data_IF_959036091440
#
_entry.id   IF_959036091440
#
_cell.length_a   1.000
_cell.length_b   1.000
_cell.length_c   1.000
_cell.angle_alpha   90.00
_cell.angle_beta   90.00
_cell.angle_gamma   90.00
#
_symmetry.space_group_name_H-M   'P 1'
#
loop_
_entity.id
_entity.type
_entity.pdbx_description
1 polymer ?
#
# COMPACT_ATOMS: atom_id res chain seq x y z
N UNK A 1 -5.80 -8.29 24.03
CA UNK A 1 -7.08 -8.98 23.63
C UNK A 1 -7.72 -9.24 22.64
N UNK A 2 -8.64 -7.94 22.54
CA UNK A 2 -9.51 -8.31 21.19
C UNK A 2 -8.87 -8.03 19.93
N UNK A 3 -7.82 -7.27 19.60
CA UNK A 3 -7.55 -7.07 18.46
C UNK A 3 -6.61 -8.85 17.88
N UNK A 4 -5.63 -9.51 19.04
CA UNK A 4 -5.64 -10.87 18.80
C UNK A 4 -6.83 -11.98 18.59
N UNK A 5 -7.52 -11.66 19.13
CA UNK A 5 -8.70 -12.51 18.62
C UNK A 5 -9.28 -12.31 17.15
N UNK A 6 -9.06 -11.24 16.08
CA UNK A 6 -9.31 -11.07 14.79
C UNK A 6 -7.93 -11.05 14.65
N UNK A 7 -6.51 -11.83 14.82
CA UNK A 7 -5.24 -11.93 14.12
C UNK A 7 -4.49 -10.60 13.87
N UNK A 8 -5.06 -9.38 14.56
CA UNK A 8 -4.02 -8.03 14.37
C UNK A 8 -3.55 -7.67 15.82
N UNK A 9 -2.66 -6.80 15.99
CA UNK A 9 -1.61 -6.33 16.62
C UNK A 9 -1.59 -4.35 16.43
N UNK A 10 -1.16 -3.94 17.68
CA UNK A 10 -0.39 -2.67 16.94
C UNK A 10 0.77 -2.53 17.77
N UNK A 11 1.61 -3.81 17.33
CA UNK A 11 3.02 -3.74 17.72
C UNK A 11 4.00 -3.23 16.69
N UNK A 12 4.83 -1.93 16.73
CA UNK A 12 5.95 -1.78 15.94
C UNK A 12 5.36 -0.51 14.94
N UNK A 13 4.28 -0.22 15.51
CA UNK A 13 3.25 1.16 14.23
C UNK A 13 3.93 1.87 14.82
N UNK A 14 4.83 2.66 15.54
CA UNK A 14 5.27 4.03 15.45
C UNK A 14 6.77 3.61 16.59
N UNK A 15 7.47 4.78 16.69
CA UNK A 15 8.80 4.79 17.52
C UNK A 15 9.91 4.01 16.29
N UNK A 16 11.29 3.89 16.36
CA UNK A 16 12.35 3.84 15.98
C UNK A 16 12.19 2.45 15.23
N UNK A 17 11.30 1.54 14.68
CA UNK A 17 11.29 0.69 14.43
C UNK A 17 10.87 0.68 12.85
N UNK A 18 10.71 -1.05 12.05
CA UNK A 18 10.18 -1.01 10.81
C UNK A 18 8.66 -1.48 10.93
N UNK A 19 8.25 0.03 10.39
CA UNK A 19 6.30 0.07 10.44
C UNK A 19 6.20 -1.30 9.31
N UNK A 20 4.68 -0.67 8.88
CA UNK A 20 3.95 -1.83 8.46
C UNK A 20 4.68 -2.25 7.02
N UNK A 21 4.37 -2.93 6.48
CA UNK A 21 5.27 -3.36 4.80
C UNK A 21 4.05 -3.00 4.29
N UNK A 22 4.38 -2.20 2.93
CA UNK A 22 3.27 -1.62 1.99
C UNK A 22 3.08 -2.73 0.64
N UNK A 23 2.41 -2.55 0.69
CA UNK A 23 1.77 -3.28 -1.16
C UNK A 23 0.96 -2.55 -1.87
N UNK A 24 0.65 -2.95 -3.47
CA UNK A 24 -0.25 -2.67 -4.24
C UNK A 24 -1.54 -2.67 -3.44
N UNK A 25 -2.23 -1.85 -3.46
CA UNK A 25 -3.85 -1.96 -2.72
C UNK A 25 -4.53 -2.87 -3.94
N UNK A 26 -4.14 -3.30 -5.08
CA UNK A 26 -4.97 -4.20 -6.46
C UNK A 26 -4.02 -5.05 -6.54
N UNK A 27 -2.99 -5.67 -5.31
CA UNK A 27 -2.31 -6.78 -5.51
C UNK A 27 -3.39 -8.31 -5.76
N UNK A 28 -3.24 -9.41 -6.35
CA UNK A 28 -3.44 -10.48 -6.51
C UNK A 28 -4.63 -9.89 -7.26
N UNK A 29 -4.70 -8.74 -7.89
CA UNK A 29 -6.86 -8.91 -8.33
C UNK A 29 -6.39 -8.21 -10.14
N UNK A 30 -4.99 -7.01 -10.27
CA UNK A 30 -4.47 -6.34 -11.06
C UNK A 30 -4.24 -7.46 -12.50
N UNK A 31 -4.00 -6.94 -13.53
CA UNK A 31 -3.84 -7.97 -14.82
C UNK A 31 -2.30 -7.04 -14.85
N UNK A 32 -1.61 -6.65 -14.84
CA UNK A 32 -0.09 -5.93 -14.99
C UNK A 32 0.93 -6.35 -13.36
N UNK A 33 0.77 -7.62 -12.65
CA UNK A 33 1.16 -7.81 -11.63
C UNK A 33 1.81 -9.64 -12.44
N UNK A 34 3.37 -9.72 -11.80
CA UNK A 34 3.93 -10.98 -12.32
C UNK A 34 3.09 -12.30 -11.27
N UNK A 35 2.85 -11.77 -10.05
CA UNK A 35 2.07 -12.16 -9.10
C UNK A 35 1.46 -10.95 -7.84
N UNK A 36 1.12 -12.10 -6.97
CA UNK A 36 0.66 -11.58 -5.71
C UNK A 36 1.49 -11.16 -4.88
N UNK A 37 2.22 -10.11 -4.48
CA UNK A 37 3.22 -9.32 -3.25
C UNK A 37 2.57 -9.74 -2.29
N UNK A 38 1.59 -9.80 -1.93
CA UNK A 38 0.96 -9.76 -0.25
C UNK A 38 1.83 -10.98 0.73
N UNK A 39 1.97 -12.38 -0.12
CA UNK A 39 2.52 -13.39 0.35
C UNK A 39 3.80 -13.13 1.45
N UNK A 40 5.05 -12.29 0.21
CA UNK A 40 6.14 -11.47 0.53
C UNK A 40 5.62 -10.68 1.41
N UNK A 41 4.94 -9.60 1.44
CA UNK A 41 4.30 -8.83 2.49
C UNK A 41 4.51 -9.47 3.77
N UNK A 42 3.79 -10.65 4.59
CA UNK A 42 3.55 -10.62 5.41
C UNK A 42 4.66 -11.87 5.73
N UNK A 43 5.43 -12.43 4.92
CA UNK A 43 6.65 -13.16 5.17
C UNK A 43 7.53 -11.81 6.00
N UNK A 44 7.94 -10.92 5.37
CA UNK A 44 8.38 -9.75 5.91
C UNK A 44 8.23 -9.40 7.23
N UNK A 45 6.73 -8.91 7.42
CA UNK A 45 6.12 -8.05 8.03
C UNK A 45 6.50 -9.51 9.63
N UNK A 46 6.27 -10.46 9.37
CA UNK A 46 6.66 -11.62 10.42
C UNK A 46 8.20 -11.81 10.82
N UNK A 47 8.80 -11.84 10.07
CA UNK A 47 10.41 -11.48 10.25
C UNK A 47 10.68 -10.23 11.31
N UNK A 48 10.09 -9.13 10.73
CA UNK A 48 10.55 -8.01 11.17
C UNK A 48 9.86 -7.38 12.51
N UNK A 49 9.32 -8.30 12.74
CA UNK A 49 7.97 -8.27 13.98
C UNK A 49 8.70 -8.98 15.50
N UNK A 50 9.24 -8.25 16.71
CA UNK A 50 10.05 -8.88 17.43
C UNK A 50 11.48 -9.06 16.72
N UNK A 51 11.74 -8.64 15.71
CA UNK A 51 13.16 -9.19 15.30
C UNK A 51 14.38 -8.68 16.47
N UNK A 52 15.39 -9.63 17.18
CA UNK A 52 15.92 -8.45 18.52
C UNK A 52 17.24 -7.76 17.91
N UNK A 53 17.36 -8.16 16.69
CA UNK A 53 18.59 -6.99 16.19
C UNK A 53 18.00 -5.98 15.71
N UNK A 54 16.52 -5.62 15.31
CA UNK A 54 16.14 -4.42 14.81
C UNK A 54 14.92 -4.04 15.27
N UNK A 55 14.80 -4.16 16.86
CA UNK A 55 13.75 -3.79 17.57
C UNK A 55 14.29 -2.35 17.73
N UNK A 56 15.59 -1.85 17.54
CA UNK A 56 15.88 -0.15 18.11
C UNK A 56 16.85 0.12 16.99
N UNK A 57 16.33 0.66 15.85
CA UNK A 57 17.06 1.44 14.88
C UNK A 57 17.03 2.54 15.03
N UNK A 58 18.41 3.13 14.25
CA UNK A 58 18.07 4.47 14.49
C UNK A 58 17.30 5.82 13.91
N UNK A 59 16.18 5.40 13.47
CA UNK A 59 15.09 6.23 13.32
C UNK A 59 13.66 4.98 12.35
N UNK A 60 12.18 5.46 12.37
CA UNK A 60 11.58 4.70 11.67
C UNK A 60 12.08 4.32 9.93
N UNK A 61 11.82 2.81 10.08
CA UNK A 61 12.15 2.31 8.67
C UNK A 61 10.58 1.29 7.48
N UNK A 62 10.67 1.96 6.42
CA UNK A 62 9.21 1.51 6.09
C UNK A 62 9.74 0.51 4.82
N UNK A 63 9.07 -0.20 4.37
CA UNK A 63 9.64 -1.60 3.36
C UNK A 63 8.14 -1.67 2.22
N UNK A 64 8.19 -1.57 1.07
CA UNK A 64 7.04 -1.72 0.15
C UNK A 64 7.44 -2.54 -0.59
N UNK A 65 6.67 -3.90 -0.98
CA UNK A 65 6.68 -4.87 -2.03
C UNK A 65 5.65 -4.34 -3.26
N UNK A 66 6.09 -4.45 -4.84
CA UNK A 66 5.53 -4.78 -6.02
C UNK A 66 5.61 -5.47 -6.86
N UNK A 67 4.96 -6.27 -7.66
CA UNK A 67 4.76 -7.20 -8.16
C UNK A 67 4.51 -6.41 -9.56
N UNK A 68 3.80 -5.75 -9.66
CA UNK A 68 3.23 -4.49 -10.68
C UNK A 68 4.31 -3.71 -11.47
N UNK A 69 4.07 -3.98 -13.03
CA UNK A 69 4.91 -3.03 -13.73
C UNK A 69 4.75 -1.93 -13.19
N UNK A 70 3.49 -0.71 -13.66
CA UNK A 70 3.29 0.04 -12.88
C UNK A 70 3.47 -0.01 -11.08
N UNK A 71 4.40 0.70 -10.75
CA UNK A 71 4.67 0.92 -9.00
C UNK A 71 3.30 1.78 -8.36
N UNK A 72 2.21 1.14 -8.01
CA UNK A 72 1.24 2.03 -7.01
C UNK A 72 1.50 1.77 -5.68
N UNK A 73 2.84 1.13 -5.29
CA UNK A 73 3.16 0.87 -4.02
C UNK A 73 4.35 2.11 -3.58
N UNK A 74 4.36 3.34 -4.44
CA UNK A 74 5.66 3.84 -4.92
C UNK A 74 6.83 3.45 -3.48
N UNK A 75 7.69 1.72 -4.30
CA UNK A 75 8.50 1.63 -3.64
C UNK A 75 9.90 2.48 -3.50
N UNK A 76 10.15 3.00 -4.50
CA UNK A 76 11.19 4.34 -4.41
C UNK A 76 11.07 5.11 -3.33
N UNK A 77 10.23 5.32 -2.84
CA UNK A 77 10.38 6.65 -1.56
C UNK A 77 9.93 5.82 -0.15
N UNK A 78 10.22 4.70 -0.13
CA UNK A 78 10.08 3.62 0.93
C UNK A 78 11.45 3.23 1.78
N UNK A 79 11.90 3.18 2.71
CA UNK A 79 13.46 3.03 3.45
C UNK A 79 13.84 1.65 2.66
N UNK A 80 13.58 1.14 2.21
CA UNK A 80 13.91 -0.12 1.69
C UNK A 80 12.63 -0.47 0.40
N UNK A 81 12.42 -0.07 -1.17
CA UNK A 81 11.89 -0.76 -1.82
C UNK A 81 12.25 -2.05 -2.60
N UNK A 82 10.99 -2.90 -3.03
CA UNK A 82 11.23 -3.80 -3.14
C UNK A 82 10.24 -3.90 -4.66
N UNK A 83 10.82 -4.51 -6.13
CA UNK A 83 10.23 -5.08 -6.99
C UNK A 83 10.34 -6.39 -7.20
N UNK A 84 9.47 -7.58 -7.11
CA UNK A 84 9.49 -9.14 -7.77
C UNK A 84 9.74 -8.81 -9.25
N UNK A 85 10.59 -9.48 -9.54
CA UNK A 85 11.31 -10.13 -11.08
C UNK A 85 11.32 -11.09 -10.90
N UNK A 86 10.92 -11.87 -12.62
CA UNK A 86 11.65 -13.25 -12.76
C UNK A 86 12.96 -13.15 -13.98
N UNK A 87 13.78 -14.44 -13.39
CA UNK A 87 14.55 -14.65 -14.47
C UNK A 87 14.79 -15.74 -14.37
N UNK A 88 14.53 -16.21 -16.11
CA UNK A 88 13.93 -17.88 -16.08
C UNK A 88 12.88 -18.38 -15.58
N UNK A 89 13.13 -19.62 -15.07
CA UNK A 89 12.11 -19.82 -13.64
C UNK A 89 12.38 -19.11 -12.41
N UNK A 90 12.91 -18.74 -12.11
CA UNK A 90 13.90 -17.80 -10.51
C UNK A 90 13.13 -16.84 -10.37
N UNK A 91 11.90 -16.78 -9.24
CA UNK A 91 11.95 -15.13 -8.76
C UNK A 91 12.41 -14.50 -8.07
N UNK A 92 12.96 -13.76 -7.65
CA UNK A 92 13.57 -12.61 -7.10
C UNK A 92 13.35 -11.61 -7.17
N UNK A 93 13.84 -10.26 -6.64
CA UNK A 93 13.53 -9.44 -5.87
C UNK A 93 14.96 -8.07 -6.73
N UNK A 94 14.50 -7.00 -7.28
CA UNK A 94 15.38 -5.79 -7.58
C UNK A 94 15.45 -5.39 -6.31
N UNK A 95 16.06 -4.63 -5.49
CA UNK A 95 15.92 -3.85 -4.19
C UNK A 95 16.76 -2.35 -4.43
N UNK A 96 15.69 -1.36 -3.89
CA UNK A 96 15.61 -0.10 -3.84
C UNK A 96 16.16 0.28 -2.26
N UNK A 97 16.95 1.11 -1.38
CA UNK A 97 17.20 1.64 -1.04
C UNK A 97 17.75 2.98 -0.58
N UNK A 98 17.14 3.54 0.48
CA UNK A 98 17.21 5.01 0.62
C UNK A 98 16.51 5.99 0.39
N UNK A 99 14.68 5.41 0.39
CA UNK A 99 13.76 6.37 -0.14
C UNK A 99 13.28 7.16 1.00
N UNK A 100 12.36 8.77 0.56
CA UNK A 100 11.50 9.11 1.89
C UNK A 100 11.39 10.52 1.29
N UNK A 101 10.27 10.74 1.54
CA UNK A 101 9.36 11.98 1.43
C UNK A 101 9.47 12.71 2.38
N UNK A 102 10.07 12.64 3.47
CA UNK A 102 10.59 13.68 4.51
C UNK A 102 11.17 15.56 4.28
N UNK A 103 11.61 15.79 5.15
CA UNK A 103 12.33 17.36 4.82
C UNK A 103 13.19 17.49 3.75
N UNK A 104 14.09 16.12 3.68
CA UNK A 104 15.20 16.48 2.48
C UNK A 104 14.04 15.07 1.50
N UNK A 105 13.48 15.10 0.80
CA UNK A 105 13.22 13.72 -0.66
C UNK A 105 14.56 13.52 -0.69
N UNK A 106 14.42 11.85 -1.12
CA UNK A 106 15.33 11.23 -1.77
C UNK A 106 14.44 10.43 -2.08
N UNK A 107 15.12 9.54 -3.67
CA UNK A 107 14.74 8.60 -4.44
C UNK A 107 15.22 7.06 -3.96
N UNK A 108 14.81 6.16 -3.51
CA UNK A 108 15.93 5.52 -3.16
C UNK A 108 16.93 4.58 -4.48
N UNK A 109 17.72 4.40 -3.99
CA UNK A 109 19.25 3.82 -4.94
C UNK A 109 18.74 2.68 -5.60
N UNK A 110 18.81 1.79 -6.44
CA UNK A 110 19.10 0.90 -6.98
C UNK A 110 20.24 0.09 -6.54
N UNK A 111 20.26 -1.20 -5.36
CA UNK A 111 21.22 -1.80 -4.45
C UNK A 111 21.61 -3.04 -5.16
N UNK A 112 20.55 -3.58 -6.11
CA UNK A 112 20.69 -5.29 -5.80
C UNK A 112 19.67 -5.17 -7.61
N UNK A 113 19.86 -5.59 -8.67
CA UNK A 113 18.99 -6.13 -9.71
C UNK A 113 18.11 -7.05 -9.34
N UNK A 114 18.70 -8.06 -8.69
CA UNK A 114 18.22 -9.51 -8.82
C UNK A 114 18.60 -10.12 -7.18
N UNK A 115 17.75 -10.21 -6.01
CA UNK A 115 18.24 -11.24 -4.80
C UNK A 115 17.31 -12.15 -5.06
N UNK A 116 17.79 -13.42 -4.91
CA UNK A 116 16.53 -14.74 -5.33
C UNK A 116 15.73 -14.84 -4.12
N UNK A 117 14.77 -15.31 -4.07
CA UNK A 117 13.64 -15.05 -3.05
C UNK A 117 13.72 -16.15 -2.10
N UNK A 118 14.46 -16.86 -1.91
CA UNK A 118 15.38 -17.56 -0.81
C UNK A 118 16.17 -16.45 -0.11
N UNK A 119 17.50 -15.62 -1.04
CA UNK A 119 17.74 -14.97 -0.28
C UNK A 119 17.51 -13.64 0.29
N UNK A 120 16.01 -13.24 0.08
CA UNK A 120 15.85 -11.68 0.37
C UNK A 120 15.63 -11.46 1.76
N UNK A 121 15.71 -12.39 2.96
CA UNK A 121 15.66 -11.91 4.03
C UNK A 121 16.90 -11.78 4.64
N UNK A 122 18.27 -12.67 4.11
CA UNK A 122 19.81 -12.39 4.59
C UNK A 122 20.16 -11.54 3.69
N UNK A 123 19.29 -11.24 2.57
CA UNK A 123 19.93 -10.23 1.76
C UNK A 123 19.31 -8.29 2.61
N UNK A 124 18.18 -8.57 3.21
CA UNK A 124 17.13 -7.51 4.19
C UNK A 124 18.32 -7.40 5.18
N UNK A 125 18.30 -7.86 5.83
CA UNK A 125 19.59 -8.27 7.37
C UNK A 125 20.93 -7.76 6.82
N UNK A 126 21.59 -7.62 5.71
CA UNK A 126 22.74 -7.47 5.24
C UNK A 126 22.58 -5.61 5.56
N UNK A 127 21.60 -5.45 4.62
CA UNK A 127 20.72 -3.92 4.47
C UNK A 127 20.60 -3.15 6.09
N UNK A 128 20.00 -3.93 6.32
CA UNK A 128 19.33 -3.56 8.23
C UNK A 128 20.52 -3.10 9.22
N UNK A 129 21.73 -4.50 8.94
CA UNK A 129 22.98 -4.06 9.66
C UNK A 129 23.69 -3.16 9.34
N UNK A 130 23.97 -3.01 7.88
CA UNK A 130 24.65 -1.48 7.89
C UNK A 130 23.94 -0.47 8.53
N UNK A 131 22.90 -0.08 7.98
CA UNK A 131 22.09 0.77 8.81
C UNK A 131 22.28 1.29 10.52
N UNK A 132 21.81 -0.51 11.13
CA UNK A 132 22.09 -0.11 12.07
C UNK A 132 23.16 0.17 12.48
N UNK A 133 24.62 0.00 12.31
CA UNK A 133 26.05 -0.18 12.56
C UNK A 133 26.54 1.57 12.49
N UNK A 134 26.16 2.15 11.10
CA UNK A 134 26.66 3.56 10.58
C UNK A 134 25.81 4.42 10.27
N UNK A 135 24.38 4.38 11.15
CA UNK A 135 22.95 5.00 11.03
C UNK A 135 23.13 5.98 12.49
N UNK A 136 23.23 7.18 12.09
CA UNK A 136 23.40 7.92 12.78
C UNK A 136 22.59 8.56 14.05
N UNK A 137 22.61 8.09 15.46
CA UNK A 137 21.71 8.48 16.75
C UNK A 137 22.01 9.40 17.66
N UNK A 138 22.84 10.67 16.60
CA UNK A 138 23.07 12.10 17.90
C UNK A 138 22.41 12.94 17.01
N UNK A 139 21.13 12.89 15.85
CA UNK A 139 20.44 13.95 15.25
C UNK A 139 19.45 13.20 14.86
N UNK A 140 18.49 13.19 15.30
CA UNK A 140 17.20 12.46 14.93
C UNK A 140 16.55 13.47 13.05
N UNK A 141 17.19 13.96 12.42
CA UNK A 141 16.87 14.46 11.67
C UNK A 141 17.43 14.10 10.42
N UNK A 142 18.93 13.46 10.94
CA UNK A 142 20.08 13.14 9.95
C UNK A 142 20.02 11.45 10.21
N UNK A 143 19.10 11.35 11.23
CA UNK A 143 19.13 9.27 11.38
C UNK A 143 18.62 8.63 10.49
N UNK A 144 17.83 8.83 9.09
CA UNK A 144 16.92 7.85 8.14
C UNK A 144 17.98 7.24 7.34
N UNK A 145 18.01 5.91 6.78
CA UNK A 145 18.87 5.45 6.11
C UNK A 145 19.10 6.06 4.97
N UNK A 146 18.21 6.78 4.04
CA UNK A 146 18.23 7.98 3.22
C UNK A 146 19.81 8.83 3.35
N UNK A 147 19.62 9.42 4.52
CA UNK A 147 20.80 10.15 4.58
C UNK A 147 22.26 9.62 4.88
N UNK A 148 22.22 8.33 5.52
CA UNK A 148 23.40 7.41 5.34
C UNK A 148 23.63 7.22 3.98
N UNK A 149 23.09 6.77 2.50
CA UNK A 149 23.03 6.14 1.69
C UNK A 149 23.50 7.81 0.87
N UNK A 150 23.08 8.54 1.44
CA UNK A 150 23.25 10.06 0.61
C UNK A 150 25.09 10.57 1.14
N UNK A 151 25.28 10.64 2.12
CA UNK A 151 26.66 10.74 2.75
C UNK A 151 27.57 9.61 2.58
N UNK A 152 27.70 8.55 2.42
CA UNK A 152 28.34 7.26 1.99
C UNK A 152 28.73 7.17 0.16
N UNK A 153 27.44 7.65 -0.57
CA UNK A 153 27.30 7.15 -2.03
C UNK A 153 27.23 5.97 -2.17
N UNK A 154 25.98 5.78 -3.26
CA UNK A 154 25.72 4.80 -3.73
C UNK A 154 26.49 3.19 -3.94
N UNK A 155 27.89 3.84 -4.55
CA UNK A 155 29.05 2.77 -4.39
C UNK A 155 28.93 2.02 -3.04
N UNK A 156 29.54 3.19 -2.04
CA UNK A 156 30.13 2.59 -0.68
C UNK A 156 29.21 1.83 -0.31
N UNK A 157 27.97 2.41 -0.07
CA UNK A 157 26.70 1.74 0.54
C UNK A 157 26.67 0.60 -0.06
N UNK A 158 26.55 0.11 -1.11
CA UNK A 158 26.61 -0.74 -2.17
C UNK A 158 27.48 -2.31 -1.67
N UNK A 159 28.74 -1.66 -1.29
CA UNK A 159 30.09 -2.46 -1.21
C UNK A 159 29.84 -2.99 0.34
N UNK A 160 29.30 -2.00 1.02
CA UNK A 160 29.26 -2.48 2.71
C UNK A 160 27.88 -3.49 2.79
N UNK A 161 26.99 -3.65 1.97
CA UNK A 161 25.94 -4.51 1.93
C UNK A 161 26.35 -5.92 1.61
N UNK A 162 27.02 -5.95 0.76
CA UNK A 162 27.62 -6.82 -0.19
C UNK A 162 28.67 -7.50 0.24
N UNK A 163 29.16 -6.81 1.41
CA UNK A 163 30.39 -7.55 2.30
C UNK A 163 29.45 -7.74 3.45
N UNK A 164 28.76 -7.15 4.28
CA UNK A 164 28.08 -7.63 5.19
C UNK A 164 27.45 -8.68 4.87
N UNK A 165 26.64 -9.19 3.79
CA UNK A 165 25.66 -10.09 3.14
C UNK A 165 26.80 -11.56 2.78
N UNK A 166 27.91 -11.12 2.31
CA UNK A 166 28.74 -12.13 1.63
C UNK A 166 29.79 -12.92 3.54
N UNK A 167 29.96 -12.41 4.70
CA UNK A 167 30.07 -12.36 5.86
C UNK A 167 29.37 -13.18 6.46
N UNK A 168 27.86 -13.30 6.19
CA UNK A 168 26.83 -13.92 6.94
C UNK A 168 27.01 -15.44 6.87
N UNK A 169 27.42 -15.77 8.53
CA UNK A 169 27.86 -17.44 8.26
C UNK A 169 26.48 -18.33 8.25
N UNK A 170 26.78 -19.47 7.94
CA UNK A 170 25.89 -20.72 7.81
C UNK A 170 24.43 -20.43 9.07
N UNK A 171 24.72 -20.12 10.17
CA UNK A 171 23.65 -20.24 10.98
C UNK A 171 23.30 -18.57 11.87
N UNK A 172 23.55 -18.02 10.80
CA UNK A 172 22.90 -16.63 10.91
C UNK A 172 21.90 -16.71 9.29
N UNK A 173 22.31 -17.11 8.69
CA UNK A 173 21.64 -17.28 7.27
C UNK A 173 20.00 -17.69 7.69
N UNK A 174 18.88 -17.20 7.66
CA UNK A 174 17.38 -17.27 7.14
C UNK A 174 16.88 -18.78 6.88
N UNK A 175 16.98 -19.89 7.20
CA UNK A 175 16.50 -21.25 6.48
C UNK A 175 14.82 -20.47 6.53
N UNK A 176 14.15 -20.15 5.67
CA UNK A 176 12.67 -20.08 5.98
C UNK A 176 12.43 -21.33 5.77
N UNK A 177 11.37 -21.94 6.53
CA UNK A 177 10.93 -23.79 5.77
C UNK A 177 9.66 -23.22 4.83
N UNK A 178 9.97 -24.05 3.88
CA UNK A 178 9.15 -24.16 2.85
C UNK A 178 7.99 -23.92 2.92
N UNK A 179 7.31 -25.42 4.07
CA UNK A 179 6.15 -25.30 4.68
C UNK A 179 5.49 -24.09 5.33
N UNK A 180 6.23 -23.27 5.88
CA UNK A 180 5.78 -21.74 6.08
C UNK A 180 5.17 -21.11 5.09
N UNK A 181 6.45 -20.96 4.01
CA UNK A 181 5.94 -19.74 2.99
C UNK A 181 4.47 -20.86 2.23
N UNK A 182 4.69 -22.24 2.32
CA UNK A 182 3.44 -23.00 1.80
C UNK A 182 2.12 -22.38 2.02
N UNK A 183 2.25 -22.39 3.90
CA UNK A 183 1.57 -21.61 4.64
C UNK A 183 0.74 -20.52 4.72
N UNK A 184 1.81 -19.21 4.69
CA UNK A 184 1.66 -18.18 3.84
C UNK A 184 1.04 -17.71 2.41
N UNK A 185 1.08 -18.78 1.42
CA UNK A 185 0.86 -18.51 0.25
C UNK A 185 -0.63 -18.82 0.39
N UNK A 186 -1.59 -20.48 0.96
CA UNK A 186 -2.24 -20.55 1.00
C UNK A 186 -3.38 -19.34 1.97
N UNK A 187 -2.81 -18.55 2.82
CA UNK A 187 -3.65 -17.56 3.57
C UNK A 187 -4.43 -16.27 2.15
N UNK A 188 -3.17 -16.19 1.47
CA UNK A 188 -3.81 -15.41 0.48
C UNK A 188 -3.70 -16.19 -1.07
N UNK A 189 -4.31 -17.20 -0.53
CA UNK A 189 -4.56 -17.82 -2.00
C UNK A 189 -5.69 -17.14 -2.81
N UNK A 190 -5.99 -16.75 -4.41
CA UNK A 190 -6.65 -16.60 -4.39
C UNK A 190 -8.09 -16.82 -4.72
N UNK A 191 -9.35 -16.02 -4.10
CA UNK A 191 -10.67 -16.27 -4.05
C UNK A 191 -11.31 -17.02 -5.29
N UNK A 192 -12.14 -18.29 -5.21
CA UNK A 192 -12.46 -19.18 -5.84
C UNK A 192 -13.70 -18.44 -6.62
N UNK A 193 -13.35 -17.39 -7.75
CA UNK A 193 -14.25 -16.73 -8.62
C UNK A 193 -14.94 -17.38 -9.46
N UNK A 194 -16.45 -17.28 -9.33
CA UNK A 194 -16.94 -17.74 -10.37
C UNK A 194 -16.59 -17.13 -12.21
N UNK A 195 -16.80 -18.83 -13.06
CA UNK A 195 -16.80 -17.91 -14.99
C UNK A 195 -17.82 -17.00 -15.09
N UNK A 196 -17.39 -15.69 -15.22
CA UNK A 196 -18.34 -14.83 -15.65
C UNK A 196 -17.89 -13.92 -17.08
N UNK A 197 -18.99 -13.83 -17.44
CA UNK A 197 -18.62 -13.33 -18.79
C UNK A 197 -18.25 -11.53 -18.92
N UNK A 198 -17.29 -11.23 -19.98
CA UNK A 198 -16.04 -9.88 -19.38
C UNK A 198 -17.46 -8.60 -19.36
N UNK A 199 -18.54 -8.84 -19.59
CA UNK A 199 -19.60 -8.05 -19.17
C UNK A 199 -20.81 -8.39 -18.71
N UNK A 200 -21.34 -7.24 -18.45
CA UNK A 200 -23.13 -7.84 -17.50
C UNK A 200 -24.12 -6.99 -17.84
N UNK A 201 -25.19 -7.22 -18.19
CA UNK A 201 -26.03 -6.65 -18.82
C UNK A 201 -27.03 -5.55 -17.52
N UNK A 202 -27.06 -6.36 -16.31
CA UNK A 202 -27.75 -5.39 -15.25
C UNK A 202 -26.42 -4.30 -15.41
N UNK A 203 -25.33 -4.33 -15.17
CA UNK A 203 -24.23 -3.68 -14.97
C UNK A 203 -24.49 -2.35 -16.00
N UNK A 204 -24.71 -2.76 -17.50
CA UNK A 204 -24.66 -1.77 -18.19
C UNK A 204 -25.93 -1.08 -18.86
N UNK A 205 -26.70 -2.32 -18.49
CA UNK A 205 -28.43 -1.25 -18.22
C UNK A 205 -28.25 0.30 -17.26
N UNK A 206 -27.69 -0.06 -15.94
CA UNK A 206 -27.53 0.55 -14.83
C UNK A 206 -26.72 1.96 -15.50
N UNK A 207 -25.85 1.69 -16.02
CA UNK A 207 -24.68 2.61 -16.38
C UNK A 207 -25.63 3.17 -17.98
N UNK A 208 -26.38 2.77 -18.42
CA UNK A 208 -27.40 3.62 -19.58
C UNK A 208 -27.76 4.25 -18.76
N UNK A 209 -28.66 4.35 -18.02
CA UNK A 209 -29.74 5.06 -17.46
C UNK A 209 -29.41 5.53 -16.31
N UNK A 210 -28.77 5.56 -15.15
CA UNK A 210 -27.98 6.67 -14.78
C UNK A 210 -26.69 7.00 -14.73
N UNK A 211 -27.23 8.47 -14.64
CA UNK A 211 -25.31 9.10 -15.37
C UNK A 211 -24.68 9.59 -14.16
N UNK A 212 -24.99 9.29 -12.38
CA UNK A 212 -24.29 9.21 -11.21
C UNK A 212 -23.30 7.83 -11.36
N UNK A 213 -24.49 6.75 -11.13
CA UNK A 213 -23.46 5.71 -11.19
C UNK A 213 -22.59 5.16 -12.63
N UNK A 214 -22.86 5.56 -13.78
CA UNK A 214 -22.17 5.88 -14.89
C UNK A 214 -20.47 6.52 -15.07
N UNK A 215 -20.45 7.73 -14.08
CA UNK A 215 -19.59 8.45 -13.45
C UNK A 215 -18.76 7.56 -12.77
N UNK A 216 -19.46 7.48 -11.62
CA UNK A 216 -18.91 6.45 -10.35
C UNK A 216 -18.47 4.87 -11.23
N UNK A 217 -19.04 4.22 -11.97
CA UNK A 217 -18.01 3.53 -12.86
C UNK A 217 -16.88 3.84 -13.58
N UNK A 218 -17.18 4.66 -13.91
CA UNK A 218 -15.78 5.06 -14.66
C UNK A 218 -14.52 5.65 -13.88
N UNK A 219 -14.90 5.98 -12.95
CA UNK A 219 -13.56 6.51 -12.26
C UNK A 219 -13.22 5.82 -10.99
N UNK A 220 -13.86 5.23 -10.39
CA UNK A 220 -14.23 4.42 -9.46
C UNK A 220 -13.79 2.71 -8.98
N UNK A 221 -14.08 1.94 -10.36
CA UNK A 221 -13.59 1.05 -10.96
C UNK A 221 -12.40 0.82 -11.87
N UNK A 222 -11.31 -0.04 -10.98
CA UNK A 222 -10.38 -0.74 -11.49
C UNK A 222 -10.53 -2.15 -12.22
N UNK A 223 -9.64 -2.14 -13.57
CA UNK A 223 -9.80 -3.72 -14.45
C UNK A 223 -9.44 -4.63 -13.27
N UNK A 224 -10.17 -5.79 -13.52
CA UNK A 224 -9.35 -7.16 -12.32
C UNK A 224 -9.32 -8.17 -13.97
N UNK A 225 -8.06 -8.82 -13.33
CA UNK A 225 -7.78 -10.05 -14.25
C UNK A 225 -7.99 -11.00 -14.59
N UNK A 226 -9.18 -11.38 -13.23
CA UNK A 226 -10.12 -12.03 -14.10
C UNK A 226 -11.47 -11.30 -14.46
N UNK A 227 -11.89 -12.33 -15.88
CA UNK A 227 -13.18 -11.00 -16.84
C UNK A 227 -14.67 -10.95 -15.74
N UNK A 228 -14.97 -10.21 -15.95
CA UNK A 228 -16.38 -10.19 -15.40
C UNK A 228 -16.26 -10.10 -13.59
N UNK A 229 -15.17 -9.65 -13.45
CA UNK A 229 -14.99 -8.73 -12.06
C UNK A 229 -14.14 -7.69 -12.01
N UNK A 230 -14.54 -6.51 -11.43
CA UNK A 230 -13.66 -4.93 -10.94
C UNK A 230 -13.17 -4.97 -9.44
N UNK A 231 -12.39 -4.29 -9.56
CA UNK A 231 -11.73 -3.77 -7.98
C UNK A 231 -12.78 -2.63 -8.01
N UNK A 232 -13.03 -2.35 -6.40
CA UNK A 232 -14.01 -1.08 -6.29
C UNK A 232 -13.26 -0.55 -5.55
N UNK A 233 -12.69 1.12 -5.67
CA UNK A 233 -12.06 2.30 -4.84
C UNK A 233 -13.20 2.90 -4.37
N UNK A 234 -13.88 2.27 -3.01
CA UNK A 234 -14.46 3.15 -1.86
C UNK A 234 -14.08 4.37 -1.35
N UNK A 235 -14.60 5.72 -1.61
CA UNK A 235 -13.94 7.15 -1.71
C UNK A 235 -14.21 7.47 -0.22
N UNK A 236 -13.36 7.44 0.81
CA UNK A 236 -13.61 8.06 1.41
C UNK A 236 -13.36 9.85 1.84
N UNK A 237 -13.89 10.49 0.23
CA UNK A 237 -13.55 11.80 0.78
C UNK A 237 -14.86 12.48 0.30
N UNK A 238 -15.72 12.42 0.58
CA UNK A 238 -17.25 13.29 0.35
C UNK A 238 -16.66 14.40 0.77
N UNK A 239 -17.43 15.40 -0.21
CA UNK A 239 -17.42 17.30 -0.61
C UNK A 239 -17.57 17.38 1.15
N UNK A 240 -16.67 18.49 1.63
CA UNK A 240 -17.13 18.62 2.74
C UNK A 240 -16.43 17.47 4.29
N UNK A 241 -16.08 16.50 3.92
CA UNK A 241 -15.76 15.30 4.69
C UNK A 241 -14.59 15.35 4.99
N UNK A 242 -13.63 14.56 6.21
CA UNK A 242 -12.68 14.01 6.85
C UNK A 242 -12.08 13.91 5.64
N UNK A 243 -11.28 14.01 5.06
CA UNK A 243 -10.90 12.95 3.84
C UNK A 243 -9.64 11.56 4.62
N UNK A 244 -10.36 10.54 4.27
CA UNK A 244 -10.04 9.20 4.33
C UNK A 244 -10.58 9.20 5.98
N UNK A 245 -11.78 9.10 6.28
CA UNK A 245 -12.51 9.44 7.69
C UNK A 245 -13.60 8.20 7.15
N UNK A 246 -14.03 7.76 8.60
CA UNK A 246 -15.00 6.71 7.98
C UNK A 246 -16.03 6.35 9.79
N UNK A 247 -17.29 6.78 9.62
CA UNK A 247 -17.94 6.50 10.74
C UNK A 247 -17.81 4.63 10.82
N UNK A 248 -18.03 4.58 12.01
CA UNK A 248 -18.57 2.63 12.93
C UNK A 248 -19.66 2.33 11.81
N UNK A 249 -20.29 2.81 11.58
CA UNK A 249 -21.68 2.49 10.68
C UNK A 249 -21.25 2.17 9.43
N UNK A 250 -20.18 3.27 8.59
CA UNK A 250 -19.98 3.16 7.35
C UNK A 250 -18.61 1.88 6.99
N UNK A 251 -17.55 1.80 8.46
CA UNK A 251 -17.12 0.77 8.42
C UNK A 251 -17.98 -0.64 8.55
N UNK A 252 -18.85 -0.68 9.12
CA UNK A 252 -19.71 -2.12 9.00
C UNK A 252 -20.55 -2.06 7.75
N UNK A 253 -20.45 -1.09 6.88
CA UNK A 253 -21.42 -1.34 5.77
C UNK A 253 -20.46 -2.04 4.21
N UNK A 254 -19.28 -1.52 4.95
CA UNK A 254 -17.95 -1.82 4.06
C UNK A 254 -17.46 -3.38 4.46
N UNK A 255 -17.75 -3.65 5.22
CA UNK A 255 -17.22 -5.36 5.91
C UNK A 255 -18.80 -5.74 5.36
N UNK A 256 -19.74 -5.33 5.40
CA UNK A 256 -20.93 -6.21 4.86
C UNK A 256 -20.73 -6.45 3.25
N UNK A 257 -20.39 -5.36 2.66
CA UNK A 257 -20.16 -5.55 1.05
C UNK A 257 -19.25 -6.31 0.81
N UNK A 258 -18.06 -6.55 1.54
CA UNK A 258 -17.13 -7.17 1.55
C UNK A 258 -17.38 -8.73 1.58
N UNK A 259 -17.82 -9.27 2.56
CA UNK A 259 -18.56 -10.38 3.08
C UNK A 259 -19.45 -10.88 2.18
N UNK A 260 -20.26 -10.15 1.64
CA UNK A 260 -21.02 -10.40 0.40
C UNK A 260 -20.41 -10.66 -1.16
N UNK A 261 -20.16 -9.57 -1.46
CA UNK A 261 -19.60 -8.93 -2.90
C UNK A 261 -18.11 -9.03 -3.56
N UNK A 262 -17.02 -9.18 -2.25
CA UNK A 262 -15.98 -8.93 -2.22
C UNK A 262 -14.92 -10.01 -1.60
N UNK A 263 -15.43 -11.05 -1.35
CA UNK A 263 -14.68 -12.43 -0.74
C UNK A 263 -13.90 -11.81 0.41
N UNK A 264 -14.39 -11.25 1.24
CA UNK A 264 -14.48 -10.73 2.91
C UNK A 264 -12.82 -9.95 2.65
N UNK A 265 -11.95 -9.38 1.55
CA UNK A 265 -11.23 -9.23 1.08
C UNK A 265 -11.44 -7.44 1.25
N UNK A 266 -11.14 -6.63 1.98
CA UNK A 266 -10.85 -5.06 2.03
C UNK A 266 -9.57 -4.75 2.08
N UNK A 267 -9.21 -3.63 1.38
CA UNK A 267 -7.92 -2.80 1.68
C UNK A 267 -7.68 -1.52 1.72
N UNK A 268 -6.79 -1.21 2.41
CA UNK A 268 -6.50 0.27 2.96
C UNK A 268 -5.51 0.52 1.38
N UNK A 269 -5.60 1.93 0.79
CA UNK A 269 -5.05 2.66 0.04
C UNK A 269 -4.39 3.85 0.23
N UNK A 270 -2.94 3.73 0.07
CA UNK A 270 -2.09 4.85 0.73
C UNK A 270 -2.44 6.19 0.06
N UNK A 271 -3.55 6.09 -0.50
CA UNK A 271 -4.38 7.64 -1.01
C UNK A 271 -5.77 7.46 -0.26
N UNK A 272 -5.27 6.89 1.29
CA UNK A 272 -6.67 7.17 1.90
C UNK A 272 -8.04 6.67 1.81
N UNK A 273 -8.08 5.42 0.75
CA UNK A 273 -9.68 5.02 0.50
C UNK A 273 -9.25 3.34 0.93
N UNK A 274 -10.57 3.06 0.86
CA UNK A 274 -11.07 1.60 1.20
C UNK A 274 -10.91 0.60 -0.39
N UNK A 275 -10.72 -0.65 -0.55
CA UNK A 275 -10.55 -1.23 -1.83
C UNK A 275 -11.73 -2.17 -1.99
N UNK A 276 -12.59 -2.52 -2.46
CA UNK A 276 -13.12 -4.21 -2.54
C UNK A 276 -13.12 -4.89 -3.86
N UNK A 277 -11.75 -5.51 -3.70
CA UNK A 277 -10.88 -6.19 -4.84
C UNK A 277 -11.34 -7.28 -6.18
N UNK A 278 -12.40 -7.99 -5.57
CA UNK A 278 -13.11 -8.73 -6.16
C UNK A 278 -14.49 -8.78 -6.79
N UNK A 279 -15.04 -7.68 -7.12
CA UNK A 279 -16.85 -7.34 -7.10
C UNK A 279 -16.98 -8.21 -8.48
N UNK A 280 -18.37 -8.79 -8.79
CA UNK A 280 -18.05 -9.28 -9.79
C UNK A 280 -18.89 -7.88 -10.40
N UNK A 281 -19.49 -8.05 -12.17
CA UNK A 281 -19.94 -7.07 -12.17
C UNK A 281 -21.25 -6.72 -12.43
N UNK A 282 -22.03 -8.09 -12.27
CA UNK A 282 -23.45 -8.33 -12.19
C UNK A 282 -23.80 -7.65 -10.81
N UNK A 283 -22.83 -7.34 -9.30
CA UNK A 283 -23.07 -7.18 -8.48
C UNK A 283 -22.81 -5.70 -8.30
N UNK A 284 -22.33 -5.32 -9.11
CA UNK A 284 -22.15 -3.59 -8.77
C UNK A 284 -23.02 -2.71 -8.40
N UNK A 285 -24.28 -3.02 -9.36
CA UNK A 285 -25.51 -2.12 -9.12
C UNK A 285 -25.76 -2.38 -7.71
N UNK A 286 -26.01 -3.26 -7.07
CA UNK A 286 -26.40 -3.33 -5.64
C UNK A 286 -25.33 -2.80 -4.99
N UNK A 287 -23.89 -2.83 -5.04
CA UNK A 287 -22.59 -2.82 -4.22
C UNK A 287 -23.12 -0.73 -4.12
N UNK A 288 -23.28 -0.48 -5.44
CA UNK A 288 -23.13 1.13 -5.56
C UNK A 288 -24.55 1.70 -4.83
N UNK A 289 -25.75 0.96 -4.97
CA UNK A 289 -27.19 1.34 -3.83
C UNK A 289 -26.52 1.58 -2.68
N UNK A 290 -25.66 0.68 -2.46
CA UNK A 290 -25.64 0.23 -0.78
C UNK A 290 -24.34 1.08 -0.27
N UNK A 291 -23.25 1.53 -1.28
CA UNK A 291 -22.34 2.55 -0.60
C UNK A 291 -23.35 3.87 -0.76
N UNK A 292 -24.50 3.87 -1.89
CA UNK A 292 -24.78 5.25 -2.01
C UNK A 292 -25.61 5.59 -1.01
N UNK A 293 -26.57 4.99 -0.24
CA UNK A 293 -26.55 4.97 1.00
C UNK A 293 -26.27 4.93 2.50
N UNK A 294 -24.98 4.50 2.16
CA UNK A 294 -24.03 5.24 3.26
C UNK A 294 -23.40 6.40 3.34
N UNK A 295 -23.45 7.02 2.28
CA UNK A 295 -22.71 7.58 2.02
C UNK A 295 -21.14 7.77 1.71
N UNK A 296 -20.88 7.04 0.85
CA UNK A 296 -19.51 6.17 0.33
C UNK A 296 -19.40 6.20 -1.15
N UNK A 297 -20.54 6.46 -2.09
CA UNK A 297 -20.53 6.87 -3.44
C UNK A 297 -19.87 7.83 -4.20
N UNK A 298 -18.94 8.38 -3.91
CA UNK A 298 -18.14 9.96 -4.00
C UNK A 298 -17.32 9.13 -5.31
N UNK A 299 -17.87 9.79 -6.76
CA UNK A 299 -17.23 9.18 -7.66
C UNK A 299 -15.89 10.55 -7.84
N UNK A 300 -14.81 9.91 -6.97
CA UNK A 300 -13.80 10.98 -7.32
C UNK A 300 -12.13 10.89 -7.48
N UNK A 301 -12.08 9.03 -7.86
CA UNK A 301 -10.89 8.65 -7.38
C UNK A 301 -9.97 9.47 -7.97
N UNK A 302 -8.49 9.88 -7.75
CA UNK A 302 -7.44 10.73 -8.61
C UNK A 302 -7.91 11.54 -8.70
N UNK A 303 -9.27 12.22 -8.54
CA UNK A 303 -9.72 13.49 -9.61
C UNK A 303 -8.94 14.22 -8.33
N UNK A 304 -9.02 15.33 -8.07
CA UNK A 304 -9.03 17.04 -7.60
C UNK A 304 -9.65 16.87 -6.30
N UNK A 305 -10.47 16.46 -5.49
CA UNK A 305 -11.08 15.94 -4.27
C UNK A 305 -10.39 14.44 -3.94
N UNK A 306 -9.91 14.18 -4.75
CA UNK A 306 -9.34 12.86 -3.93
C UNK A 306 -8.35 12.82 -3.32
N UNK A 307 -7.83 14.11 -2.08
CA UNK A 307 -6.95 14.47 -1.81
C UNK A 307 -5.96 13.89 -0.88
N UNK A 308 -5.09 13.35 -0.24
CA UNK A 308 -4.30 13.31 0.87
C UNK A 308 -3.94 14.07 1.93
N UNK A 309 -4.75 13.85 2.64
CA UNK A 309 -4.80 15.19 3.84
C UNK A 309 -4.47 14.71 5.36
N UNK A 310 -3.69 14.78 5.20
CA UNK A 310 -3.13 14.24 7.56
C UNK A 310 -3.60 14.98 8.02
N UNK A 311 -4.12 14.66 9.15
CA UNK A 311 -4.40 14.93 10.62
C UNK A 311 -4.31 17.24 10.72
N UNK A 312 -2.57 17.17 10.60
CA UNK A 312 -2.46 18.61 10.86
C UNK A 312 -2.75 18.75 12.48
N UNK A 313 -2.40 19.99 12.57
CA UNK A 313 -2.71 20.52 13.92
C UNK A 313 -4.08 20.52 14.66
N UNK A 314 -5.11 19.97 14.09
CA UNK A 314 -6.29 19.30 14.88
C UNK A 314 -6.05 18.16 15.17
N UNK A 315 -5.13 17.79 15.32
CA UNK A 315 -4.50 16.22 15.69
C UNK A 315 -2.85 15.51 16.23
N UNK A 316 -2.11 16.65 15.77
CA UNK A 316 -0.90 16.21 15.25
C UNK A 316 -0.23 17.45 15.94
N UNK A 317 0.49 16.66 17.15
CA UNK A 317 1.90 17.43 18.14
C UNK A 317 2.88 18.06 17.37
N UNK A 318 3.01 17.34 16.39
CA UNK A 318 3.97 17.59 15.04
C UNK A 318 3.96 18.72 13.93
N UNK A 319 2.36 19.09 13.73
CA UNK A 319 2.21 20.05 12.73
C UNK A 319 2.29 21.34 13.08
N UNK A 320 2.39 22.01 12.04
CA UNK A 320 2.82 23.50 12.13
C UNK A 320 1.46 24.06 12.06
N UNK A 321 0.98 23.55 10.94
CA UNK A 321 -0.51 24.11 9.93
C UNK A 321 -1.31 22.82 10.60
N UNK A 322 -3.14 23.44 10.31
CA UNK A 322 -4.23 22.69 9.93
C UNK A 322 -4.44 22.32 8.42
N UNK A 323 -4.34 21.11 8.39
CA UNK A 323 -4.44 20.63 7.23
C UNK A 323 -6.00 20.12 6.57
N UNK A 324 -6.86 19.79 7.76
CA UNK A 324 -8.18 19.16 7.43
C UNK A 324 -9.11 20.11 6.72
N UNK A 325 -8.94 21.27 7.50
CA UNK A 325 -9.68 22.89 6.91
C UNK A 325 -9.62 22.99 5.42
N UNK A 326 -8.18 23.43 5.15
CA UNK A 326 -7.86 23.25 3.98
C UNK A 326 -8.45 22.40 2.78
N UNK A 327 -7.93 21.32 3.18
CA UNK A 327 -8.57 20.09 2.95
C UNK A 327 -10.21 20.51 2.19
N UNK A 328 -10.92 20.57 3.30
CA UNK A 328 -12.40 20.60 3.08
C UNK A 328 -12.87 21.94 1.59
N UNK A 329 -11.86 23.20 2.37
CA UNK A 329 -12.25 24.28 1.48
C UNK A 329 -12.08 24.00 0.31
N UNK A 330 -10.87 23.23 -0.36
CA UNK A 330 -10.31 22.93 -1.82
C UNK A 330 -11.63 22.00 -2.19
N UNK A 331 -12.07 20.95 -1.52
CA UNK A 331 -13.36 19.92 -1.91
C UNK A 331 -14.39 20.92 -1.52
N UNK A 332 -14.70 21.72 -1.25
CA UNK A 332 -15.83 22.62 -1.57
C UNK A 332 -16.43 23.73 -2.68
N UNK A 333 -14.75 24.51 -3.08
CA UNK A 333 -14.04 25.08 -4.31
C UNK A 333 -14.25 24.00 -5.36
N UNK A 334 -14.01 22.66 -5.31
CA UNK A 334 -14.12 21.83 -6.63
C UNK A 334 -15.57 20.48 -6.22
N UNK A 335 -16.68 21.25 -5.74
CA UNK A 335 -17.34 19.93 -5.18
C UNK A 335 -18.28 19.26 -6.94
N UNK A 336 -18.05 20.32 -7.82
CA UNK A 336 -18.96 20.08 -8.96
C UNK A 336 -18.42 18.83 -9.90
N UNK A 337 -18.87 17.74 -9.80
CA UNK A 337 -17.96 16.59 -10.63
C UNK A 337 -17.52 16.65 -12.30
N UNK A 338 -18.41 17.77 -12.72
CA UNK A 338 -18.22 17.94 -14.33
C UNK A 338 -16.75 18.82 -14.35
N UNK A 339 -16.43 19.62 -13.56
CA UNK A 339 -15.40 20.69 -13.66
C UNK A 339 -14.54 19.67 -13.32
N UNK A 340 -14.37 18.48 -12.37
CA UNK A 340 -13.44 17.92 -11.75
C UNK A 340 -12.74 16.87 -12.53
N UNK A 341 -13.65 16.21 -13.79
CA UNK A 341 -13.81 15.57 -14.60
C UNK A 341 -12.63 16.28 -15.56
N UNK A 342 -13.32 17.54 -16.24
CA UNK A 342 -12.80 18.78 -16.83
C UNK A 342 -10.88 18.93 -16.60
N UNK A 343 -10.65 18.64 -15.40
CA UNK A 343 -9.46 19.29 -14.97
C UNK A 343 -9.07 17.65 -15.00
N UNK A 344 -9.50 16.71 -14.98
CA UNK A 344 -8.82 15.45 -15.20
C UNK A 344 -7.78 15.03 -14.08
N UNK A 345 -7.10 13.78 -13.49
CA UNK A 345 -6.47 13.31 -12.69
C UNK A 345 -5.42 14.40 -11.93
N UNK A 346 -5.75 14.75 -10.98
CA UNK A 346 -4.67 15.58 -10.19
C UNK A 346 -4.74 15.42 -8.88
N UNK A 347 -3.59 14.82 -8.36
CA UNK A 347 -3.00 14.86 -6.85
C UNK A 347 -3.04 15.76 -6.37
N UNK A 348 -3.68 16.41 -5.05
CA UNK A 348 -2.93 17.00 -3.92
C UNK A 348 -2.93 16.26 -2.64
N UNK A 349 -1.69 16.74 -1.94
CA UNK A 349 -1.18 16.18 -0.94
C UNK A 349 -1.50 17.51 0.14
N UNK A 350 -1.94 17.62 1.34
CA UNK A 350 -1.81 18.27 1.97
C UNK A 350 -1.44 17.67 3.29
N UNK A 351 -0.32 18.36 3.99
CA UNK A 351 0.42 17.74 5.11
C UNK A 351 0.46 19.03 6.26
N UNK A 352 0.15 19.77 6.94
CA UNK A 352 0.13 20.11 8.05
C UNK A 352 1.38 20.05 8.80
#
# INVERSE_FOLDING_TARGET
>A
AKLAEVEMHAIQTSGNCIRNVTSDHFAGATKDELMDPRPWCEIIRQWSTFHPEFAFLPRKFKIAVTAAEHDRAAIRVHDIGLHIRKRGDVVGFEVHVGGGQGRTPHLATLVNEFVPEAELLDYLEAIMRVYNRFGRRDNKYKARIKILVSELGEGEFRRLVEEEYAAQRPQEKIDLPQAEIDRIHAYFAPPALAEKPATSDAFEALKAEDPEFARWARVNLHPHKTDGYASVTVSLKPVGGLAGDATDAQMMTVAHLAETYAYDDIRVSHAQNLVLPHVALDDLPDVYRELKAAGLHTANESLITDMIVCPGLDYCNLANARSIPVGQAVQQVFADPDYQEDIGRLHINISG
#
